data_IF_378258901919
#
_entry.id   IF_378258901919
#
_cell.length_a   1.000
_cell.length_b   1.000
_cell.length_c   1.000
_cell.angle_alpha   90.00
_cell.angle_beta   90.00
_cell.angle_gamma   90.00
#
_symmetry.space_group_name_H-M   'P 1'
#
loop_
_entity.id
_entity.type
_entity.pdbx_description
1 polymer ?
#
# COMPACT_ATOMS: atom_id res chain seq x y z
N UNK A 1 7.10 6.73 20.97
CA UNK A 1 6.40 7.44 19.84
C UNK A 1 5.03 6.94 20.06
N UNK A 2 4.45 5.55 20.37
CA UNK A 2 3.71 5.26 20.51
C UNK A 2 2.34 5.86 21.67
N UNK A 3 2.94 6.38 23.10
CA UNK A 3 2.44 7.15 23.63
C UNK A 3 2.00 8.42 23.44
N UNK A 4 3.08 8.95 22.39
CA UNK A 4 2.34 10.10 21.93
C UNK A 4 1.60 9.92 20.49
N UNK A 5 1.35 8.72 20.03
CA UNK A 5 0.31 8.64 19.19
C UNK A 5 -0.67 8.77 19.91
N UNK A 6 -1.01 8.13 20.95
CA UNK A 6 -2.18 7.78 21.98
C UNK A 6 -2.57 9.21 22.53
N UNK A 7 -2.07 10.35 22.68
CA UNK A 7 -2.30 11.75 22.86
C UNK A 7 -3.06 12.14 21.96
N UNK A 8 -2.47 11.81 20.86
CA UNK A 8 -2.59 12.19 19.58
C UNK A 8 -4.17 12.03 18.88
N UNK A 9 -4.62 11.08 19.68
CA UNK A 9 -5.87 10.21 18.76
C UNK A 9 -5.94 9.64 17.61
N UNK A 10 -4.15 9.00 17.15
CA UNK A 10 -4.08 8.40 16.41
C UNK A 10 -3.95 6.79 16.57
N UNK A 11 -4.05 6.21 15.73
CA UNK A 11 -3.64 5.02 15.96
C UNK A 11 -2.26 4.59 15.50
N UNK A 12 -1.85 3.51 16.92
CA UNK A 12 -0.60 3.47 17.09
C UNK A 12 0.47 3.01 16.07
N UNK A 13 -0.15 2.37 14.61
CA UNK A 13 0.75 1.60 13.79
C UNK A 13 1.17 3.25 13.00
N UNK A 14 0.51 4.20 13.40
CA UNK A 14 1.05 5.89 12.63
C UNK A 14 2.22 6.04 13.09
N UNK A 15 2.87 5.39 14.42
CA UNK A 15 4.37 6.06 15.08
C UNK A 15 5.23 6.84 14.26
N UNK A 16 5.20 5.60 13.24
CA UNK A 16 6.85 5.63 12.68
C UNK A 16 6.38 6.67 11.39
N UNK A 17 5.50 7.14 11.03
CA UNK A 17 4.95 7.94 9.88
C UNK A 17 5.22 9.60 10.60
N UNK A 18 4.82 9.25 11.64
CA UNK A 18 4.72 10.67 12.62
C UNK A 18 6.36 10.97 13.37
N UNK A 19 6.89 10.25 13.45
CA UNK A 19 7.98 9.87 13.67
C UNK A 19 9.17 11.23 12.25
N UNK A 20 9.11 10.21 11.06
CA UNK A 20 9.41 10.35 10.04
C UNK A 20 9.27 12.05 9.72
N UNK A 21 8.02 12.56 9.52
CA UNK A 21 7.41 13.53 9.17
C UNK A 21 8.12 14.60 9.97
N UNK A 22 8.15 14.18 11.55
CA UNK A 22 8.71 15.30 12.57
C UNK A 22 10.39 15.53 11.63
N UNK A 23 11.03 14.40 11.61
CA UNK A 23 13.03 14.00 11.10
C UNK A 23 12.48 15.24 10.25
N UNK A 24 11.50 14.71 9.31
CA UNK A 24 11.53 15.61 7.69
C UNK A 24 11.50 17.09 7.66
N UNK A 25 10.69 17.83 8.72
CA UNK A 25 10.22 19.31 8.97
C UNK A 25 11.71 19.78 9.61
N UNK A 26 12.39 18.98 10.63
CA UNK A 26 13.51 19.30 11.59
C UNK A 26 14.50 19.28 10.79
N UNK A 27 14.93 19.07 9.62
CA UNK A 27 15.73 18.26 8.31
C UNK A 27 16.89 17.32 9.21
N UNK A 28 16.43 16.16 10.18
CA UNK A 28 17.43 15.36 10.40
C UNK A 28 16.98 14.32 9.70
N UNK A 29 18.19 12.91 9.78
CA UNK A 29 18.17 12.13 9.30
C UNK A 29 17.34 11.38 9.86
N UNK A 30 16.51 9.92 8.91
CA UNK A 30 15.48 9.48 9.47
C UNK A 30 15.76 8.04 9.69
N UNK A 31 16.59 7.87 11.02
CA UNK A 31 17.45 6.57 11.52
C UNK A 31 16.53 6.29 13.09
N UNK A 32 16.56 4.91 13.70
CA UNK A 32 16.45 5.19 14.90
C UNK A 32 16.57 5.25 15.77
N UNK A 33 17.46 5.80 15.72
CA UNK A 33 18.86 6.50 16.83
C UNK A 33 18.88 7.65 16.94
N UNK A 34 17.87 8.37 15.81
CA UNK A 34 17.76 9.98 15.78
C UNK A 34 16.80 10.12 16.70
N UNK A 35 17.43 11.13 18.09
CA UNK A 35 16.36 11.89 18.94
C UNK A 35 15.56 12.89 18.58
N UNK A 36 14.24 12.75 19.27
CA UNK A 36 13.24 13.39 18.45
C UNK A 36 13.12 14.01 19.94
N UNK A 37 13.06 15.78 20.13
CA UNK A 37 12.79 16.98 21.08
C UNK A 37 11.09 17.43 20.77
N UNK A 38 10.95 17.76 22.11
CA UNK A 38 9.47 18.25 22.03
C UNK A 38 9.13 19.76 21.51
N UNK A 39 10.38 19.99 20.74
CA UNK A 39 9.88 21.35 19.66
C UNK A 39 9.91 20.73 18.33
N UNK A 40 10.52 20.02 17.97
CA UNK A 40 10.21 19.12 16.94
C UNK A 40 8.98 19.12 16.66
N UNK A 41 8.67 17.96 17.68
CA UNK A 41 7.33 17.41 17.41
C UNK A 41 6.14 17.98 17.37
N UNK A 42 6.17 19.90 18.17
CA UNK A 42 5.39 20.79 18.46
C UNK A 42 5.71 21.59 17.46
N UNK A 43 6.98 21.62 16.03
CA UNK A 43 6.74 22.52 14.64
C UNK A 43 5.46 21.50 13.81
N UNK A 44 6.11 20.31 13.72
CA UNK A 44 5.29 19.31 13.49
C UNK A 44 3.61 19.71 13.32
N UNK A 45 3.53 19.19 14.97
CA UNK A 45 1.85 19.33 15.47
C UNK A 45 1.10 20.80 14.83
N UNK A 46 1.87 22.02 15.26
CA UNK A 46 1.34 23.01 14.55
C UNK A 46 1.25 23.02 13.28
N UNK A 47 2.19 22.21 12.44
CA UNK A 47 1.77 22.85 10.61
C UNK A 47 0.27 21.65 10.74
N UNK A 48 0.76 20.32 11.13
CA UNK A 48 -0.56 19.95 10.82
C UNK A 48 -1.77 20.37 11.11
N UNK A 49 -1.60 20.47 12.28
CA UNK A 49 -2.85 21.17 12.60
C UNK A 49 -4.09 22.69 11.84
N UNK A 50 -3.06 23.16 11.53
CA UNK A 50 -3.18 24.48 10.57
C UNK A 50 -3.68 24.29 8.76
N UNK A 51 -3.43 22.93 8.54
CA UNK A 51 -3.29 22.29 6.94
C UNK A 51 -4.90 21.31 7.55
N UNK A 52 -4.99 20.31 8.45
CA UNK A 52 -5.63 19.27 8.20
C UNK A 52 -6.51 19.41 9.43
N UNK A 53 -7.84 19.27 9.61
CA UNK A 53 -8.89 19.74 10.17
C UNK A 53 -9.81 17.86 11.04
N UNK A 54 -9.69 16.85 10.64
CA UNK A 54 -9.57 15.94 10.64
C UNK A 54 -9.28 14.69 10.54
N UNK A 55 -9.28 13.47 11.27
CA UNK A 55 -8.08 12.56 11.26
C UNK A 55 -7.65 12.16 9.75
N UNK A 56 -8.62 11.94 8.76
CA UNK A 56 -8.65 11.65 7.77
C UNK A 56 -7.06 12.48 6.71
N UNK A 57 -7.82 13.81 7.49
CA UNK A 57 -6.96 14.87 6.34
C UNK A 57 -5.33 14.70 7.32
N UNK A 58 -5.81 14.78 8.83
CA UNK A 58 -4.45 14.61 9.49
C UNK A 58 -3.25 13.22 8.85
N UNK A 59 -4.27 11.79 9.23
CA UNK A 59 -3.35 10.70 8.44
C UNK A 59 -2.69 11.68 7.12
N UNK A 60 -3.66 11.72 5.82
CA UNK A 60 -2.92 12.22 4.64
C UNK A 60 -1.87 12.82 4.29
N UNK A 61 -1.79 13.96 5.26
CA UNK A 61 -0.92 15.18 5.96
C UNK A 61 0.51 14.46 6.54
N UNK A 62 0.11 13.52 7.32
CA UNK A 62 1.42 12.82 7.76
C UNK A 62 2.09 11.71 7.35
N UNK A 63 1.53 10.71 6.66
CA UNK A 63 2.28 9.73 5.90
C UNK A 63 2.51 10.60 4.31
N UNK A 64 1.95 11.74 4.02
CA UNK A 64 2.80 12.46 2.67
C UNK A 64 3.78 13.05 2.98
N UNK A 65 4.00 13.62 4.28
CA UNK A 65 5.33 14.45 4.06
C UNK A 65 5.92 13.28 4.97
N UNK A 66 6.17 11.89 5.55
CA UNK A 66 6.83 11.23 5.92
C UNK A 66 7.47 10.20 4.48
N UNK A 67 6.57 10.34 3.40
CA UNK A 67 6.66 9.59 2.81
C UNK A 67 7.58 10.07 1.29
N UNK A 68 7.10 11.85 0.78
CA UNK A 68 7.70 12.42 -0.18
C UNK A 68 8.54 14.06 0.80
N UNK A 69 8.19 14.31 1.30
CA UNK A 69 8.68 15.89 2.36
C UNK A 69 7.57 16.99 1.67
N UNK A 70 7.17 16.86 1.04
CA UNK A 70 6.06 17.34 0.33
C UNK A 70 5.00 17.70 1.59
N UNK A 71 5.22 19.15 1.93
CA UNK A 71 4.14 20.03 3.05
C UNK A 71 3.07 20.23 2.68
N UNK A 72 2.55 20.60 1.15
CA UNK A 72 1.17 20.77 0.46
C UNK A 72 0.48 19.29 -0.02
N UNK A 73 1.40 18.70 -0.31
CA UNK A 73 0.58 17.37 -0.62
C UNK A 73 -1.05 16.73 -0.32
N UNK A 74 -1.94 16.88 -0.60
CA UNK A 74 -3.34 16.51 -0.46
C UNK A 74 -3.80 14.96 -0.63
N UNK A 75 -2.94 14.02 -0.81
CA UNK A 75 -2.85 12.66 -1.40
C UNK A 75 -1.96 11.65 -0.60
N UNK A 76 -2.10 10.37 -0.81
CA UNK A 76 -1.44 9.42 -0.18
C UNK A 76 -0.99 8.70 -1.97
N UNK A 77 0.03 8.09 -2.25
CA UNK A 77 0.87 7.55 -3.07
C UNK A 77 1.18 5.88 -1.92
N UNK A 78 1.31 5.05 -3.49
CA UNK A 78 1.32 3.31 -2.67
C UNK A 78 2.76 3.54 -1.99
N UNK A 79 4.05 4.80 -2.36
CA UNK A 79 4.94 4.28 -1.64
C UNK A 79 5.32 4.64 -0.67
N UNK A 80 4.30 6.02 -0.20
CA UNK A 80 3.85 6.44 1.57
C UNK A 80 3.67 5.47 2.48
N UNK A 81 3.34 4.33 1.89
CA UNK A 81 2.95 3.12 3.53
C UNK A 81 4.03 2.55 3.51
N UNK A 82 5.06 2.57 2.96
CA UNK A 82 5.87 1.70 2.59
C UNK A 82 6.91 1.41 4.06
N UNK A 83 7.05 2.55 4.97
CA UNK A 83 7.82 2.65 6.48
C UNK A 83 6.80 2.75 7.59
N UNK A 84 5.42 2.91 7.21
CA UNK A 84 4.37 2.39 7.70
C UNK A 84 3.88 1.10 8.06
N UNK A 85 4.48 0.10 7.00
CA UNK A 85 4.09 -1.07 7.03
C UNK A 85 5.46 -1.89 7.59
N UNK A 86 6.15 -1.52 7.34
CA UNK A 86 7.35 -1.90 7.60
C UNK A 86 7.98 -2.13 9.39
N UNK A 87 6.98 -0.92 9.94
CA UNK A 87 7.01 -0.51 10.92
C UNK A 87 6.08 -1.60 11.89
N UNK A 88 5.02 -1.78 11.11
CA UNK A 88 3.90 -3.07 11.99
C UNK A 88 4.59 -4.15 11.69
N UNK A 89 5.32 -4.83 10.30
CA UNK A 89 5.61 -6.03 10.56
C UNK A 89 6.91 -5.94 11.33
N UNK A 90 7.35 -5.25 11.87
CA UNK A 90 8.52 -5.36 13.14
C UNK A 90 8.28 -5.46 14.49
N UNK A 91 6.68 -4.58 14.45
CA UNK A 91 6.28 -4.27 15.63
C UNK A 91 5.01 -4.73 16.43
N UNK A 92 4.13 -5.87 15.46
CA UNK A 92 3.21 -6.26 15.37
C UNK A 92 3.26 -7.46 15.86
N UNK A 93 2.52 -8.10 17.22
CA UNK A 93 2.87 -9.47 17.80
C UNK A 93 2.66 -10.76 16.67
N UNK A 94 1.36 -10.67 15.79
CA UNK A 94 1.03 -11.12 15.00
C UNK A 94 1.52 -11.34 13.74
N UNK A 95 2.94 -10.33 13.59
CA UNK A 95 3.80 -10.50 12.58
C UNK A 95 5.14 -11.04 12.80
N UNK A 96 5.62 -11.13 14.07
CA UNK A 96 7.13 -11.57 14.75
C UNK A 96 7.47 -12.39 13.94
N UNK A 97 6.86 -13.53 13.20
CA UNK A 97 7.45 -14.79 12.74
C UNK A 97 7.77 -14.42 11.14
N UNK A 98 7.50 -12.87 10.86
CA UNK A 98 7.68 -12.55 9.56
C UNK A 98 9.05 -11.45 9.65
N UNK A 99 8.77 -10.76 10.62
CA UNK A 99 9.71 -10.16 11.21
C UNK A 99 11.18 -10.69 10.63
N UNK A 100 11.10 -11.90 11.19
CA UNK A 100 12.55 -13.20 11.12
C UNK A 100 12.60 -13.33 9.66
N UNK A 101 11.66 -12.90 8.71
CA UNK A 101 11.83 -13.51 7.27
C UNK A 101 11.92 -12.77 6.31
N UNK A 102 12.96 -11.59 6.11
CA UNK A 102 13.04 -10.23 5.02
C UNK A 102 12.54 -10.51 3.83
N UNK A 103 12.67 -11.97 3.72
CA UNK A 103 12.57 -11.85 1.70
C UNK A 103 10.97 -12.29 1.53
N UNK A 104 10.13 -12.24 2.46
CA UNK A 104 8.63 -11.82 2.35
C UNK A 104 8.11 -10.21 2.40
N UNK A 105 8.95 -9.38 3.21
CA UNK A 105 8.73 -8.26 3.48
C UNK A 105 8.00 -7.11 2.87
N UNK A 106 8.41 -7.02 1.53
CA UNK A 106 7.92 -6.39 0.52
C UNK A 106 7.08 -7.32 -0.15
N UNK A 107 6.61 -8.35 -0.51
CA UNK A 107 5.64 -9.11 -1.38
C UNK A 107 4.17 -8.84 -0.24
N UNK A 108 4.47 -8.71 1.10
CA UNK A 108 3.59 -8.50 2.10
C UNK A 108 2.82 -7.14 2.24
N UNK A 109 3.87 -6.05 2.10
CA UNK A 109 3.79 -4.72 1.57
C UNK A 109 3.04 -4.60 0.41
N UNK A 110 3.46 -5.12 -0.80
CA UNK A 110 2.52 -5.14 -1.79
C UNK A 110 1.44 -5.51 -1.69
N UNK A 111 0.94 -6.41 -1.50
CA UNK A 111 -0.29 -7.16 -1.09
C UNK A 111 -1.36 -6.04 -0.16
N UNK A 112 -0.78 -5.76 1.06
CA UNK A 112 -1.52 -5.06 2.07
C UNK A 112 -1.76 -3.68 1.03
N UNK A 113 -0.73 -2.91 0.37
CA UNK A 113 -0.95 -1.81 -0.56
C UNK A 113 -1.95 -1.99 -1.37
N UNK A 114 -1.84 -3.25 -2.11
CA UNK A 114 -2.70 -3.41 -3.03
C UNK A 114 -4.01 -3.39 -2.99
N UNK A 115 -4.56 -4.28 -1.11
CA UNK A 115 -5.96 -4.23 -0.90
C UNK A 115 -6.06 -2.62 -0.54
N UNK A 116 -5.60 -1.80 0.12
CA UNK A 116 -5.89 -0.32 0.53
C UNK A 116 -6.22 0.36 -0.27
N UNK A 117 -5.11 0.57 -1.59
CA UNK A 117 -6.14 0.98 -3.18
C UNK A 117 -7.32 0.09 -3.30
N UNK A 118 -7.54 -0.70 -3.40
CA UNK A 118 -8.76 -2.04 -4.07
C UNK A 118 -9.61 -1.17 -3.29
N UNK A 119 -9.73 -0.91 -2.14
CA UNK A 119 -11.29 -0.17 -1.32
C UNK A 119 -11.17 1.07 -1.16
N UNK A 120 -10.08 1.50 -1.27
CA UNK A 120 -10.23 2.67 -0.89
C UNK A 120 -9.72 4.06 -1.93
N UNK A 121 -8.89 3.69 -2.79
CA UNK A 121 -8.70 4.51 -3.99
C UNK A 121 -9.92 4.26 -5.15
N UNK A 122 -11.36 4.88 -4.78
CA UNK A 122 -12.39 4.28 -5.88
C UNK A 122 -12.28 5.41 -7.02
N UNK A 123 -11.29 6.25 -6.88
CA UNK A 123 -10.90 7.11 -8.27
C UNK A 123 -10.14 6.42 -9.17
N UNK A 124 -9.35 5.38 -8.73
CA UNK A 124 -8.62 4.62 -9.63
C UNK A 124 -7.64 6.03 -10.01
N UNK A 125 -7.30 6.75 -9.37
CA UNK A 125 -6.10 8.15 -9.86
C UNK A 125 -4.87 7.29 -8.92
N UNK A 126 -4.76 6.24 -8.57
CA UNK A 126 -2.80 5.82 -7.60
C UNK A 126 -2.85 7.11 -6.63
N UNK A 127 -4.20 7.93 -5.70
CA UNK A 127 -3.94 9.12 -5.16
C UNK A 127 -5.17 8.40 -4.05
N UNK A 128 -4.73 8.26 -3.01
CA UNK A 128 -5.87 8.64 -1.96
C UNK A 128 -5.96 9.72 -1.49
N UNK A 129 -6.84 10.15 -1.23
CA UNK A 129 -7.34 11.68 -0.52
C UNK A 129 -8.19 11.68 0.23
N UNK A 130 -8.35 12.72 1.24
CA UNK A 130 -8.95 12.58 2.53
C UNK A 130 -10.47 11.99 2.23
N UNK A 131 -10.64 12.42 1.10
CA UNK A 131 -12.00 12.35 0.47
C UNK A 131 -12.55 10.89 0.16
N UNK A 132 -11.97 10.00 -0.13
CA UNK A 132 -11.66 8.81 -0.25
C UNK A 132 -11.39 7.83 1.03
N UNK A 133 -10.28 8.27 1.43
CA UNK A 133 -10.39 7.86 3.30
C UNK A 133 -11.34 7.84 4.40
N UNK A 134 -12.24 9.40 4.28
CA UNK A 134 -13.59 9.16 4.93
C UNK A 134 -14.49 8.57 4.32
N UNK A 135 -14.43 7.75 3.32
CA UNK A 135 -15.50 6.81 3.24
C UNK A 135 -15.18 5.56 3.28
N UNK A 136 -13.77 5.21 3.65
CA UNK A 136 -13.70 4.09 3.47
C UNK A 136 -13.64 3.52 5.16
N UNK A 137 -13.41 1.72 5.64
CA UNK A 137 -13.22 1.80 6.67
C UNK A 137 -11.44 1.73 7.13
N UNK A 138 -10.80 2.07 6.50
CA UNK A 138 -8.96 1.72 6.79
C UNK A 138 -9.06 2.28 7.96
N UNK A 139 -9.18 3.75 8.62
CA UNK A 139 -8.62 4.02 9.73
C UNK A 139 -8.93 3.90 10.81
N UNK A 140 -10.94 2.87 10.82
CA UNK A 140 -11.45 2.19 12.16
C UNK A 140 -10.55 0.65 11.79
N UNK A 141 -10.32 0.16 10.97
CA UNK A 141 -9.52 -1.02 10.68
C UNK A 141 -8.29 -1.00 11.28
N UNK A 142 -7.26 0.31 10.89
CA UNK A 142 -5.92 0.87 11.52
C UNK A 142 -6.11 0.94 12.78
N UNK A 143 -7.01 1.13 13.34
CA UNK A 143 -7.22 1.02 14.87
C UNK A 143 -7.39 -0.06 15.74
N UNK A 144 -8.16 -0.87 15.06
CA UNK A 144 -8.14 -2.41 15.44
C UNK A 144 -7.29 -3.30 15.12
N UNK A 145 -6.47 -2.64 14.65
CA UNK A 145 -4.55 -3.31 15.08
C UNK A 145 -3.83 -3.38 15.92
N UNK A 146 -4.48 -1.68 16.65
CA UNK A 146 -4.13 -1.28 17.80
C UNK A 146 -4.15 -2.66 18.77
N UNK A 147 -4.84 -3.33 18.94
CA UNK A 147 -5.67 -4.10 20.25
C UNK A 147 -5.75 -5.43 19.81
N UNK A 148 -5.72 -5.48 18.39
CA UNK A 148 -5.74 -7.26 18.16
C UNK A 148 -4.47 -8.08 17.75
N UNK A 149 -4.02 -8.74 18.82
CA UNK A 149 -2.86 -9.82 18.46
C UNK A 149 -2.73 -10.49 17.30
N UNK A 150 -3.91 -10.93 17.12
CA UNK A 150 -4.06 -11.90 15.94
C UNK A 150 -4.25 -11.28 14.81
N UNK A 151 -3.38 -10.95 13.91
CA UNK A 151 -3.74 -10.24 12.80
C UNK A 151 -4.82 -10.40 11.60
N UNK A 152 -4.88 -12.01 11.96
CA UNK A 152 -5.96 -12.66 11.00
C UNK A 152 -6.89 -12.20 11.00
N UNK A 153 -7.45 -12.08 12.18
CA UNK A 153 -8.95 -11.46 12.57
C UNK A 153 -9.06 -10.21 11.81
N UNK A 154 -8.17 -9.51 11.83
CA UNK A 154 -8.66 -8.09 10.99
C UNK A 154 -8.56 -8.69 9.27
N UNK A 155 -9.49 -8.90 8.91
CA UNK A 155 -9.75 -9.33 7.44
C UNK A 155 -9.28 -8.65 6.58
N UNK A 156 -8.97 -7.08 6.67
CA UNK A 156 -9.50 -6.10 5.85
C UNK A 156 -8.32 -5.40 6.11
N UNK A 157 -7.56 -5.39 4.45
CA UNK A 157 -6.36 -5.34 4.60
C UNK A 157 -4.59 -5.91 5.08
N UNK A 158 -4.66 -5.97 6.42
CA UNK A 158 -4.03 -6.55 6.82
C UNK A 158 -3.58 -8.04 6.98
N UNK A 159 -4.55 -8.85 6.85
CA UNK A 159 -4.32 -10.63 7.31
C UNK A 159 -3.05 -11.03 6.55
N UNK A 160 -2.60 -11.71 7.79
CA UNK A 160 -1.19 -12.35 6.93
C UNK A 160 -1.54 -13.78 5.72
N UNK A 161 -2.27 -14.02 6.11
CA UNK A 161 -3.61 -15.28 5.53
C UNK A 161 -3.75 -14.81 4.10
N UNK A 162 -4.61 -13.57 4.16
CA UNK A 162 -4.62 -13.15 2.46
C UNK A 162 -3.30 -13.29 2.36
N UNK A 163 -2.37 -12.36 2.58
CA UNK A 163 -1.27 -12.10 2.19
C UNK A 163 -0.59 -13.68 1.79
N UNK A 164 -0.64 -14.75 2.50
CA UNK A 164 -0.05 -16.38 2.07
C UNK A 164 -0.97 -16.45 0.99
N UNK A 165 -2.16 -16.96 0.98
CA UNK A 165 -3.08 -16.96 -0.17
C UNK A 165 -2.44 -16.51 -1.52
N UNK A 166 -2.41 -14.90 -1.83
CA UNK A 166 -2.31 -14.21 -2.72
C UNK A 166 -1.06 -14.60 -3.12
N UNK A 167 0.04 -14.86 -2.40
CA UNK A 167 1.16 -15.20 -2.88
C UNK A 167 1.63 -16.88 -3.21
N UNK A 168 1.05 -17.54 -2.76
CA UNK A 168 1.12 -18.91 -3.24
C UNK A 168 0.48 -18.84 -4.22
N UNK A 169 -0.70 -18.48 -4.70
CA UNK A 169 -1.19 -18.63 -6.28
C UNK A 169 -0.78 -17.78 -7.36
N UNK A 170 -0.15 -16.98 -6.80
CA UNK A 170 1.30 -15.99 -7.90
C UNK A 170 2.12 -17.14 -8.16
N UNK A 171 3.06 -17.80 -7.19
CA UNK A 171 4.30 -19.00 -6.98
C UNK A 171 3.69 -19.75 -7.81
N UNK A 172 2.47 -20.13 -7.70
CA UNK A 172 2.37 -21.51 -8.25
C UNK A 172 2.06 -21.29 -10.13
N UNK A 173 2.32 -20.17 -10.20
CA UNK A 173 1.86 -19.95 -12.11
C UNK A 173 3.60 -19.31 -12.66
N UNK A 174 4.14 -18.42 -11.47
CA UNK A 174 5.22 -18.33 -11.86
C UNK A 174 6.14 -18.93 -11.14
N UNK A 175 6.55 -20.06 -12.41
CA UNK A 175 7.42 -21.16 -12.42
C UNK A 175 8.99 -21.09 -12.50
N UNK A 176 9.29 -19.63 -13.14
CA UNK A 176 10.56 -19.66 -13.16
C UNK A 176 11.17 -18.25 -12.14
N UNK A 177 10.55 -18.07 -11.27
CA UNK A 177 10.53 -17.27 -9.80
C UNK A 177 10.94 -15.76 -10.64
N UNK A 178 10.79 -15.32 -11.58
CA UNK A 178 11.52 -14.18 -11.75
C UNK A 178 10.37 -12.77 -11.36
N UNK A 179 9.42 -13.42 -10.57
CA UNK A 179 8.57 -11.97 -10.16
C UNK A 179 7.74 -11.44 -11.12
N UNK A 180 7.39 -11.70 -12.25
CA UNK A 180 6.46 -11.66 -13.30
C UNK A 180 5.64 -12.76 -13.43
N UNK A 181 4.50 -12.53 -14.28
CA UNK A 181 3.69 -13.02 -14.85
C UNK A 181 3.61 -12.94 -16.58
N UNK A 182 3.43 -14.00 -17.48
CA UNK A 182 3.51 -14.24 -18.75
C UNK A 182 1.96 -14.26 -18.93
N UNK A 183 1.65 -14.12 -19.82
CA UNK A 183 0.09 -15.08 -20.96
C UNK A 183 0.29 -16.52 -20.93
N UNK A 184 0.92 -16.96 -20.74
CA UNK A 184 1.74 -18.21 -20.99
C UNK A 184 1.26 -18.68 -19.32
N UNK A 185 1.89 -18.20 -17.93
CA UNK A 185 1.85 -18.42 -16.56
C UNK A 185 0.27 -18.20 -16.73
N UNK A 186 -0.08 -17.19 -16.99
CA UNK A 186 -1.52 -17.18 -16.78
C UNK A 186 -2.64 -17.92 -17.30
N UNK A 187 -2.52 -18.54 -18.34
CA UNK A 187 -3.09 -19.45 -18.72
C UNK A 187 -3.13 -20.98 -17.88
N UNK A 188 -2.13 -21.11 -16.83
CA UNK A 188 -2.27 -22.78 -15.75
C UNK A 188 -3.05 -22.08 -14.46
N UNK A 189 -3.29 -20.54 -14.55
CA UNK A 189 -4.40 -19.85 -13.26
C UNK A 189 -5.84 -20.52 -13.11
N UNK A 190 -5.69 -21.55 -12.01
CA UNK A 190 -6.65 -22.48 -11.75
C UNK A 190 -6.94 -23.27 -12.50
N UNK A 191 -6.08 -23.78 -13.22
CA UNK A 191 -5.96 -25.41 -14.03
C UNK A 191 -6.87 -24.77 -15.66
N UNK A 192 -6.69 -23.66 -16.00
CA UNK A 192 -6.94 -22.87 -16.86
C UNK A 192 -7.89 -22.58 -17.14
N UNK A 193 -8.58 -22.19 -16.22
CA UNK A 193 -10.37 -21.61 -15.93
C UNK A 193 -10.49 -20.05 -16.64
N UNK A 194 -9.37 -19.63 -17.18
CA UNK A 194 -9.46 -18.40 -17.41
C UNK A 194 -9.39 -18.53 -19.36
N UNK A 195 -10.56 -17.89 -19.77
CA UNK A 195 -10.59 -18.18 -21.33
C UNK A 195 -9.61 -16.96 -21.86
N UNK A 196 -8.52 -17.19 -23.21
CA UNK A 196 -7.76 -16.61 -23.84
C UNK A 196 -8.41 -15.50 -24.05
N UNK A 197 -9.51 -14.78 -23.93
CA UNK A 197 -9.92 -13.98 -24.50
C UNK A 197 -9.81 -12.59 -23.15
N UNK A 198 -9.99 -13.06 -21.72
CA UNK A 198 -9.75 -12.30 -20.62
C UNK A 198 -8.66 -11.97 -20.39
N UNK A 199 -7.53 -13.54 -20.95
CA UNK A 199 -6.24 -13.10 -20.46
C UNK A 199 -5.73 -12.32 -21.27
N UNK A 200 -6.18 -12.04 -22.94
CA UNK A 200 -5.57 -11.02 -23.75
C UNK A 200 -5.83 -9.35 -23.19
N UNK A 201 -7.10 -9.04 -22.50
CA UNK A 201 -7.80 -8.30 -21.65
C UNK A 201 -7.00 -7.84 -20.59
N UNK A 202 -6.54 -8.76 -19.58
CA UNK A 202 -5.60 -8.53 -18.53
C UNK A 202 -4.64 -7.73 -18.91
N UNK A 203 -3.96 -8.06 -20.01
CA UNK A 203 -2.75 -7.84 -20.84
C UNK A 203 -2.87 -6.59 -21.71
N UNK A 204 -3.85 -6.21 -21.90
CA UNK A 204 -4.24 -4.87 -22.25
C UNK A 204 -3.75 -3.83 -21.61
N UNK A 205 -4.10 -2.43 -22.74
CA UNK A 205 -3.98 -1.04 -21.38
C UNK A 205 -5.36 -0.98 -20.63
N UNK A 206 -5.91 -1.99 -20.43
CA UNK A 206 -7.49 -1.89 -19.97
C UNK A 206 -7.38 -1.41 -18.39
N UNK A 207 -6.80 -2.62 -17.94
CA UNK A 207 -6.28 -2.48 -16.32
C UNK A 207 -4.82 -2.39 -15.73
N UNK A 208 -4.01 -2.12 -16.43
CA UNK A 208 -2.85 -2.01 -16.27
C UNK A 208 -2.65 -0.60 -16.25
N UNK A 209 -1.90 0.29 -14.81
CA UNK A 209 -1.83 1.57 -15.34
C UNK A 209 -0.36 2.01 -15.66
N UNK A 210 0.06 2.15 -17.08
CA UNK A 210 1.55 2.32 -17.00
C UNK A 210 1.57 3.88 -16.04
N UNK A 211 2.43 4.23 -15.81
CA UNK A 211 3.61 5.23 -15.26
C UNK A 211 3.45 6.25 -16.19
N UNK A 212 3.48 8.14 -16.41
CA UNK A 212 3.25 8.56 -17.38
C UNK A 212 4.84 8.75 -18.08
N UNK A 213 5.71 8.54 -17.14
CA UNK A 213 6.97 8.47 -17.49
C UNK A 213 7.57 7.28 -18.33
N UNK A 214 6.94 6.01 -18.43
CA UNK A 214 6.89 4.84 -18.99
C UNK A 214 6.42 4.95 -20.29
N UNK A 215 5.84 5.96 -20.69
CA UNK A 215 5.15 6.50 -22.14
C UNK A 215 6.23 6.71 -23.02
N UNK A 216 7.77 6.68 -22.76
CA UNK A 216 8.59 6.98 -24.01
C UNK A 216 8.97 5.79 -23.95
N UNK A 217 8.95 4.63 -24.53
CA UNK A 217 9.75 3.74 -25.45
C UNK A 217 9.22 4.04 -26.73
N UNK A 218 10.22 4.97 -27.44
CA UNK A 218 10.82 4.84 -28.91
C UNK A 218 10.08 4.49 -30.54
N UNK A 219 9.84 5.77 -30.93
CA UNK A 219 9.22 5.99 -32.33
C UNK A 219 7.90 5.23 -32.90
N UNK A 220 7.16 4.90 -31.74
CA UNK A 220 5.65 4.46 -31.95
C UNK A 220 4.43 4.68 -31.46
N UNK A 221 3.94 5.84 -31.66
CA UNK A 221 2.49 6.47 -31.22
C UNK A 221 2.20 6.73 -29.61
N UNK A 222 0.64 7.31 -29.08
CA UNK A 222 1.20 7.22 -27.98
C UNK A 222 0.66 5.61 -27.41
N UNK A 223 1.00 5.47 -26.00
CA UNK A 223 1.13 4.13 -25.21
C UNK A 223 -0.37 3.47 -25.65
N UNK A 224 -0.95 3.79 -25.57
CA UNK A 224 -2.27 3.00 -25.29
C UNK A 224 -2.66 1.86 -25.99
N UNK A 225 -1.96 1.31 -27.01
CA UNK A 225 -1.96 0.21 -28.44
C UNK A 225 -0.84 -1.06 -27.77
N UNK A 226 0.16 -1.58 -27.01
CA UNK A 226 1.11 -2.26 -27.04
C UNK A 226 0.55 -3.17 -26.19
N UNK A 227 0.39 -4.36 -26.48
CA UNK A 227 0.00 -5.74 -25.13
C UNK A 227 1.39 -5.45 -24.34
N UNK A 228 0.93 -5.33 -23.06
CA UNK A 228 1.89 -5.75 -22.38
C UNK A 228 2.01 -7.13 -22.72
N UNK A 229 3.69 -7.89 -22.34
CA UNK A 229 3.68 -8.97 -22.61
C UNK A 229 4.19 -10.06 -20.95
N UNK A 230 3.98 -9.52 -20.25
CA UNK A 230 4.36 -9.53 -18.47
C UNK A 230 3.79 -8.90 -17.90
N UNK A 231 3.31 -9.32 -16.10
CA UNK A 231 2.31 -8.15 -15.27
C UNK A 231 3.80 -8.64 -14.32
N UNK A 232 4.07 -7.51 -13.19
CA UNK A 232 4.11 -7.73 -11.90
C UNK A 232 3.84 -8.53 -10.57
N UNK A 233 4.05 -8.89 -9.75
CA UNK A 233 2.95 -8.93 -8.55
C UNK A 233 1.70 -8.25 -8.02
N UNK A 234 2.04 -6.97 -8.01
CA UNK A 234 1.01 -6.05 -8.07
C UNK A 234 -0.05 -5.85 -8.65
N UNK A 235 -0.12 -6.30 -10.09
CA UNK A 235 -1.05 -6.36 -10.45
C UNK A 235 -1.85 -7.50 -10.71
N UNK A 236 -1.39 -8.60 -10.29
CA UNK A 236 -1.40 -9.94 -9.98
C UNK A 236 -2.73 -10.10 -8.88
N UNK A 237 -1.94 -9.54 -7.80
CA UNK A 237 -2.70 -8.86 -6.38
C UNK A 237 -4.12 -8.35 -7.11
N UNK A 238 -4.00 -7.21 -7.79
CA UNK A 238 -5.28 -6.60 -8.55
C UNK A 238 -6.28 -7.30 -9.45
N UNK A 239 -5.94 -8.20 -10.10
CA UNK A 239 -6.33 -9.45 -10.83
C UNK A 239 -7.12 -10.52 -10.06
N UNK A 240 -6.06 -11.13 -8.96
CA UNK A 240 -7.17 -11.67 -8.02
C UNK A 240 -8.13 -11.18 -7.49
N UNK A 241 -8.00 -9.97 -6.77
CA UNK A 241 -9.14 -9.20 -6.08
C UNK A 241 -10.16 -9.30 -6.52
N UNK A 242 -10.12 -9.17 -8.08
CA UNK A 242 -11.14 -8.92 -9.03
C UNK A 242 -11.57 -10.06 -9.45
N UNK A 243 -11.06 -11.47 -9.29
CA UNK A 243 -11.21 -12.61 -9.90
C UNK A 243 -12.16 -13.19 -8.31
N UNK A 244 -11.64 -12.74 -7.35
CA UNK A 244 -12.44 -13.60 -6.18
C UNK A 244 -13.70 -12.65 -5.52
N UNK A 245 -13.87 -11.77 -6.22
CA UNK A 245 -15.31 -11.18 -5.54
C UNK A 245 -15.33 -10.11 -7.22
N UNK A 246 -16.27 -10.51 -8.26
CA UNK A 246 -16.69 -9.64 -9.66
C UNK A 246 -17.94 -8.90 -9.07
N UNK A 247 -18.07 -8.53 -7.87
CA UNK A 247 -19.23 -7.70 -7.59
C UNK A 247 -18.65 -6.68 -6.77
N UNK A 248 -17.38 -6.65 -6.42
CA UNK A 248 -16.33 -5.23 -5.94
C UNK A 248 -17.02 -3.69 -6.19
N UNK A 249 -17.72 -2.90 -5.89
CA UNK A 249 -18.36 -1.68 -5.82
C UNK A 249 -16.94 -0.93 -7.15
N UNK A 250 -17.14 -0.27 -8.05
CA UNK A 250 -16.50 0.62 -9.06
C UNK A 250 -16.74 2.16 -8.18
#
# INVERSE_FOLDING_TARGET
>A
MEDVCKVMDFAIYTKRAVFEACCRLANKSIDDQTPLNFREFNTYWNEMVSKAHDEASRFIYTLALAGSGERDRNYIAKEDFTSMLMDLIHTHPGLHFLADAPQFHARYVDVVVGRIFWNVNRSWTGRITAKELRKSNFLETLRLVDDTNDINKITDYFSYEHFYVTYCKFWEIDTDHDMVVSRQDMRNHCGGALTNRIIDRIFSSAVIRTPANQRIYGHRGPVHEQPIETIGFEHFVSFLLAEEDKRHPT
#
